data_IF_191802063839
#
_entry.id   IF_191802063839
#
_cell.length_a   1.000
_cell.length_b   1.000
_cell.length_c   1.000
_cell.angle_alpha   90.00
_cell.angle_beta   90.00
_cell.angle_gamma   90.00
#
_symmetry.space_group_name_H-M   'P 1'
#
loop_
_entity.id
_entity.type
_entity.pdbx_description
1 polymer ?
#
# COMPACT_ATOMS: atom_id res chain seq x y z
N UNK A 1 9.71 -48.23 -15.57
CA UNK A 1 9.15 -47.52 -15.14
C UNK A 1 9.06 -46.51 -15.58
N UNK A 2 8.80 -46.21 -17.04
CA UNK A 2 8.63 -44.65 -17.76
C UNK A 2 7.16 -44.67 -18.31
N UNK A 3 6.19 -43.39 -17.16
CA UNK A 3 5.33 -43.45 -17.73
C UNK A 3 4.37 -42.55 -16.95
N UNK A 4 3.93 -41.11 -16.92
CA UNK A 4 3.47 -40.49 -16.42
C UNK A 4 3.52 -39.06 -16.69
N UNK A 5 4.12 -38.36 -18.04
CA UNK A 5 3.88 -36.97 -18.06
C UNK A 5 3.08 -36.41 -19.18
N UNK A 6 2.08 -37.01 -19.51
CA UNK A 6 1.06 -36.23 -20.62
C UNK A 6 -0.86 -35.57 -19.57
N UNK A 7 -0.25 -34.36 -19.15
CA UNK A 7 -1.77 -34.20 -19.02
C UNK A 7 -2.50 -32.86 -19.60
N UNK A 8 -3.60 -32.43 -20.49
CA UNK A 8 -3.64 -31.74 -21.14
C UNK A 8 -3.85 -30.76 -20.87
N UNK A 9 -3.69 -29.36 -21.04
CA UNK A 9 -4.22 -28.31 -21.49
C UNK A 9 -5.52 -27.78 -21.44
N UNK A 10 -6.19 -27.95 -20.15
CA UNK A 10 -8.03 -27.32 -20.50
C UNK A 10 -8.24 -25.78 -20.14
N UNK A 11 -8.71 -25.27 -21.67
CA UNK A 11 -9.05 -23.99 -21.84
C UNK A 11 -9.94 -23.30 -20.63
N UNK A 12 -9.45 -22.04 -19.77
CA UNK A 12 -10.69 -21.40 -19.48
C UNK A 12 -10.02 -19.76 -19.98
N UNK A 13 -11.44 -18.88 -20.76
CA UNK A 13 -11.43 -17.93 -21.05
C UNK A 13 -12.42 -17.43 -20.17
N UNK A 14 -11.77 -16.49 -19.46
CA UNK A 14 -13.02 -15.15 -18.48
C UNK A 14 -12.48 -14.04 -18.71
N UNK A 15 -13.15 -12.96 -19.66
CA UNK A 15 -13.51 -11.39 -19.04
C UNK A 15 -12.13 -10.52 -18.22
N UNK A 16 -11.61 -9.70 -18.95
CA UNK A 16 -11.18 -7.86 -18.32
C UNK A 16 -12.12 -7.22 -17.54
N UNK A 17 -11.60 -6.31 -17.00
CA UNK A 17 -10.92 -5.05 -17.11
C UNK A 17 -9.89 -4.34 -16.32
N UNK A 18 -9.16 -3.15 -16.91
CA UNK A 18 -8.23 -2.42 -16.68
C UNK A 18 -7.64 -2.06 -15.31
N UNK A 19 -6.57 -2.17 -15.62
CA UNK A 19 -6.01 -0.65 -14.10
C UNK A 19 -4.53 -1.14 -13.97
N UNK A 20 -3.92 -0.01 -14.64
CA UNK A 20 -2.37 0.54 -13.94
C UNK A 20 -1.28 -0.06 -14.45
N UNK A 21 -0.35 0.38 -15.23
CA UNK A 21 0.93 -0.12 -15.08
C UNK A 21 2.02 0.25 -14.37
N UNK A 22 2.50 -0.26 -14.04
CA UNK A 22 4.21 -0.01 -13.06
C UNK A 22 5.08 -0.85 -13.84
N UNK A 23 6.35 -0.03 -13.73
CA UNK A 23 7.10 -0.12 -15.30
C UNK A 23 7.86 -1.79 -15.11
N UNK A 24 8.20 -2.08 -16.32
CA UNK A 24 8.83 -3.74 -16.31
C UNK A 24 10.14 -3.43 -15.65
N UNK A 25 10.31 -4.76 -14.36
CA UNK A 25 11.56 -5.09 -14.05
C UNK A 25 11.65 -6.07 -15.12
N UNK A 26 12.87 -5.34 -15.99
CA UNK A 26 13.84 -6.18 -16.62
C UNK A 26 14.06 -7.61 -16.33
N UNK A 27 13.01 -8.83 -16.49
CA UNK A 27 13.77 -10.25 -16.21
C UNK A 27 14.85 -10.58 -16.80
N UNK A 28 16.17 -10.02 -16.97
CA UNK A 28 17.15 -10.76 -17.38
C UNK A 28 17.43 -12.05 -17.20
N UNK A 29 17.14 -13.03 -18.63
CA UNK A 29 17.46 -14.43 -18.38
C UNK A 29 18.54 -14.56 -18.53
N UNK A 30 19.23 -15.38 -17.69
CA UNK A 30 20.67 -15.43 -17.52
C UNK A 30 20.49 -16.92 -18.95
N UNK A 31 20.66 -16.32 -19.80
CA UNK A 31 20.59 -16.89 -20.95
C UNK A 31 22.68 -17.85 -20.79
N UNK A 32 22.19 -19.13 -20.06
CA UNK A 32 23.27 -19.67 -20.01
C UNK A 32 23.89 -19.84 -21.16
N UNK A 33 25.29 -19.69 -20.97
CA UNK A 33 26.57 -19.29 -22.39
C UNK A 33 26.40 -20.69 -23.50
N UNK A 34 25.47 -20.58 -24.44
CA UNK A 34 25.39 -21.81 -25.44
C UNK A 34 27.16 -22.47 -25.49
N UNK A 35 27.41 -23.64 -24.53
CA UNK A 35 29.11 -24.35 -24.98
C UNK A 35 28.71 -24.68 -26.48
N UNK A 36 29.16 -23.95 -27.35
CA UNK A 36 29.72 -24.14 -28.65
C UNK A 36 30.52 -25.28 -28.37
N UNK A 37 30.66 -26.77 -28.82
CA UNK A 37 31.08 -28.14 -28.12
C UNK A 37 29.81 -29.18 -28.12
N UNK A 38 29.17 -29.44 -29.70
CA UNK A 38 28.97 -30.80 -30.16
C UNK A 38 30.38 -31.44 -30.65
N UNK A 39 31.09 -32.16 -29.88
CA UNK A 39 31.88 -32.77 -30.00
C UNK A 39 31.63 -33.97 -30.81
N UNK A 40 31.50 -33.65 -32.38
CA UNK A 40 30.93 -34.94 -33.26
C UNK A 40 32.09 -35.50 -33.97
N UNK A 41 32.15 -36.37 -32.88
CA UNK A 41 33.30 -37.20 -33.33
C UNK A 41 33.07 -37.83 -34.71
N UNK A 42 34.17 -37.48 -35.59
CA UNK A 42 33.88 -38.51 -36.94
C UNK A 42 34.41 -39.85 -37.00
N UNK A 43 32.85 -40.52 -36.88
CA UNK A 43 33.15 -42.16 -36.52
C UNK A 43 33.66 -42.60 -37.74
N UNK A 44 34.96 -43.15 -37.62
CA UNK A 44 36.11 -43.74 -38.74
C UNK A 44 35.42 -45.44 -38.67
N UNK A 45 34.78 -46.03 -39.68
CA UNK A 45 33.96 -47.20 -39.66
C UNK A 45 34.99 -48.19 -40.43
N UNK A 46 35.19 -49.11 -39.96
CA UNK A 46 36.06 -50.26 -40.72
C UNK A 46 36.43 -50.52 -42.13
N UNK A 47 36.76 -50.70 -42.86
CA UNK A 47 36.87 -51.30 -44.37
C UNK A 47 35.73 -52.11 -44.83
N UNK A 48 35.09 -52.00 -45.60
CA UNK A 48 34.12 -52.64 -46.59
C UNK A 48 34.67 -53.96 -47.06
N UNK A 49 36.04 -54.45 -47.25
CA UNK A 49 36.64 -55.51 -47.73
C UNK A 49 35.68 -57.13 -48.03
N UNK A 50 34.36 -56.64 -47.37
CA UNK A 50 34.21 -58.10 -46.66
C UNK A 50 33.04 -58.55 -47.87
N UNK A 51 32.23 -57.22 -48.78
CA UNK A 51 30.85 -57.42 -49.65
C UNK A 51 31.56 -57.89 -51.04
N UNK A 52 32.08 -58.18 -51.27
CA UNK A 52 32.41 -58.43 -52.56
C UNK A 52 30.99 -59.77 -53.27
N UNK A 53 30.31 -59.29 -54.29
CA UNK A 53 29.39 -60.50 -54.73
C UNK A 53 29.76 -61.31 -55.75
N UNK A 54 29.34 -62.14 -54.71
CA UNK A 54 29.92 -63.92 -55.53
C UNK A 54 29.27 -63.62 -56.81
N UNK A 55 29.45 -63.72 -57.96
CA UNK A 55 28.55 -63.76 -59.21
C UNK A 55 29.39 -64.96 -59.63
N UNK A 56 28.29 -66.08 -60.07
CA UNK A 56 28.88 -67.01 -60.62
C UNK A 56 28.94 -66.85 -62.36
N UNK A 57 29.98 -66.26 -62.80
CA UNK A 57 30.42 -65.87 -64.48
C UNK A 57 30.35 -66.95 -64.83
N UNK A 58 30.73 -68.12 -64.50
CA UNK A 58 30.75 -69.50 -65.66
C UNK A 58 29.38 -70.00 -65.64
N UNK A 59 28.82 -70.01 -64.99
CA UNK A 59 27.10 -70.92 -64.82
C UNK A 59 26.78 -69.57 -65.87
N UNK A 60 26.41 -68.14 -65.69
CA UNK A 60 25.87 -67.06 -66.88
C UNK A 60 26.47 -67.00 -68.23
N UNK A 61 28.13 -67.86 -68.15
CA UNK A 61 28.36 -67.90 -69.70
C UNK A 61 27.88 -68.92 -70.22
N UNK A 62 27.70 -70.22 -69.76
CA UNK A 62 27.43 -71.31 -69.85
C UNK A 62 26.20 -71.51 -70.29
N UNK A 63 24.69 -70.60 -69.69
CA UNK A 63 23.47 -70.22 -69.77
C UNK A 63 23.46 -69.59 -71.25
N UNK A 64 24.36 -68.48 -71.44
CA UNK A 64 24.27 -67.86 -72.51
C UNK A 64 24.40 -68.43 -73.88
N UNK A 65 25.44 -69.25 -73.79
CA UNK A 65 26.30 -70.37 -74.99
C UNK A 65 25.14 -71.08 -74.68
N UNK A 66 24.34 -71.52 -74.15
CA UNK A 66 22.86 -72.85 -74.55
C UNK A 66 22.10 -72.04 -75.51
N UNK A 67 21.75 -70.56 -75.18
CA UNK A 67 20.51 -69.87 -75.66
C UNK A 67 21.30 -69.05 -76.83
N UNK A 68 22.59 -70.16 -77.81
CA UNK A 68 22.70 -69.34 -78.96
C UNK A 68 24.03 -68.20 -78.96
N UNK A 69 24.48 -67.68 -77.99
CA UNK A 69 25.87 -66.67 -78.37
C UNK A 69 27.03 -67.19 -78.25
N UNK A 70 27.94 -66.53 -79.18
CA UNK A 70 29.65 -66.85 -79.18
C UNK A 70 29.80 -66.99 -77.56
N UNK A 71 30.45 -67.52 -77.32
CA UNK A 71 31.42 -67.59 -76.41
C UNK A 71 31.90 -66.50 -75.91
N UNK A 72 32.48 -66.13 -77.07
CA UNK A 72 33.45 -64.74 -76.39
C UNK A 72 32.25 -63.22 -76.36
N UNK A 73 31.28 -63.66 -76.91
CA UNK A 73 29.98 -62.85 -76.74
C UNK A 73 29.27 -63.03 -75.28
N UNK A 74 29.07 -64.22 -74.68
CA UNK A 74 28.84 -64.47 -73.50
C UNK A 74 29.72 -64.03 -72.64
N UNK A 75 31.06 -63.70 -72.77
CA UNK A 75 31.77 -63.77 -71.56
C UNK A 75 31.97 -62.23 -71.36
N UNK A 76 31.65 -61.45 -72.88
CA UNK A 76 31.94 -60.05 -73.17
C UNK A 76 30.80 -59.45 -72.32
N UNK A 77 29.27 -59.94 -72.06
CA UNK A 77 28.12 -59.86 -71.17
C UNK A 77 28.50 -59.94 -70.41
N UNK A 78 28.57 -61.28 -69.69
CA UNK A 78 28.54 -61.14 -68.42
C UNK A 78 29.68 -60.42 -67.52
N UNK A 79 31.39 -59.90 -68.60
CA UNK A 79 32.02 -58.98 -67.93
C UNK A 79 31.64 -57.48 -67.71
N UNK A 80 31.02 -57.36 -68.66
CA UNK A 80 30.21 -55.89 -68.63
C UNK A 80 29.20 -55.87 -67.30
N UNK A 81 28.39 -56.98 -67.44
CA UNK A 81 27.51 -57.22 -66.09
C UNK A 81 28.33 -57.57 -64.87
N UNK A 82 29.18 -58.11 -64.48
CA UNK A 82 30.15 -57.92 -63.00
C UNK A 82 30.30 -56.21 -62.93
N UNK A 83 31.50 -55.98 -64.01
CA UNK A 83 31.78 -54.47 -63.52
C UNK A 83 30.76 -53.56 -63.42
N UNK A 84 29.26 -53.14 -64.10
CA UNK A 84 29.00 -52.57 -63.76
C UNK A 84 27.83 -52.90 -62.44
N UNK A 85 27.49 -54.37 -62.08
CA UNK A 85 27.27 -54.66 -60.71
C UNK A 85 28.72 -53.78 -59.76
N UNK A 86 29.38 -54.28 -60.20
CA UNK A 86 30.59 -54.10 -58.59
C UNK A 86 30.83 -52.45 -58.55
N UNK A 87 30.77 -51.77 -59.39
CA UNK A 87 30.58 -50.36 -59.57
C UNK A 87 29.00 -49.68 -59.17
N UNK A 88 27.66 -50.34 -59.17
CA UNK A 88 26.32 -50.05 -58.66
C UNK A 88 26.79 -50.35 -57.06
N UNK A 89 27.21 -51.51 -56.36
CA UNK A 89 26.95 -51.57 -55.26
C UNK A 89 28.36 -50.85 -54.53
N UNK A 90 29.60 -50.78 -54.91
CA UNK A 90 30.00 -49.46 -54.18
C UNK A 90 29.58 -48.34 -54.03
N UNK A 91 28.68 -47.44 -54.85
CA UNK A 91 28.30 -46.41 -54.60
C UNK A 91 27.20 -46.50 -53.65
N UNK A 92 26.27 -47.48 -53.68
CA UNK A 92 25.07 -47.71 -53.02
C UNK A 92 25.79 -48.46 -51.32
N UNK A 93 27.01 -49.35 -51.56
CA UNK A 93 28.02 -49.35 -50.08
C UNK A 93 28.28 -47.76 -49.63
N UNK A 94 28.59 -46.86 -50.52
CA UNK A 94 29.41 -45.41 -49.84
C UNK A 94 28.16 -44.34 -49.59
N UNK A 95 26.81 -44.56 -49.95
CA UNK A 95 25.60 -43.44 -49.63
C UNK A 95 24.87 -44.40 -48.89
N UNK A 96 25.14 -45.95 -48.50
CA UNK A 96 23.95 -46.45 -47.41
C UNK A 96 24.67 -45.93 -45.51
N UNK A 97 23.78 -45.70 -45.02
CA UNK A 97 24.14 -45.72 -43.42
C UNK A 97 24.46 -47.31 -42.86
N UNK A 98 25.12 -47.50 -42.53
CA UNK A 98 25.21 -49.05 -41.67
C UNK A 98 24.42 -48.70 -40.47
N UNK A 99 24.05 -50.08 -40.55
CA UNK A 99 23.51 -50.21 -38.63
C UNK A 99 24.43 -49.63 -37.61
N UNK A 100 25.98 -49.94 -37.71
CA UNK A 100 26.95 -49.61 -36.66
C UNK A 100 26.68 -47.92 -36.80
N UNK A 101 26.68 -47.17 -37.70
CA UNK A 101 26.56 -45.68 -38.00
C UNK A 101 25.63 -45.43 -37.37
N UNK A 102 24.15 -46.03 -37.62
CA UNK A 102 23.25 -45.22 -37.14
C UNK A 102 23.10 -45.72 -35.43
N UNK A 103 23.55 -47.12 -34.87
CA UNK A 103 23.49 -46.98 -33.24
C UNK A 103 24.20 -46.22 -32.79
N UNK A 104 25.77 -45.44 -33.26
CA UNK A 104 26.53 -44.50 -32.73
C UNK A 104 25.37 -43.24 -32.50
N UNK A 105 25.34 -42.70 -33.84
CA UNK A 105 24.09 -41.80 -33.95
C UNK A 105 22.91 -41.65 -32.98
N UNK A 106 21.85 -42.65 -32.60
CA UNK A 106 21.30 -42.78 -31.78
C UNK A 106 21.69 -42.60 -29.99
N UNK A 107 23.04 -43.46 -29.92
CA UNK A 107 23.72 -42.60 -28.35
C UNK A 107 24.13 -41.72 -28.13
N UNK A 108 24.68 -40.24 -29.77
CA UNK A 108 25.38 -39.58 -29.39
C UNK A 108 23.63 -38.71 -28.63
N UNK A 109 22.45 -39.09 -29.87
CA UNK A 109 21.29 -38.70 -29.63
C UNK A 109 20.69 -38.59 -28.03
N UNK A 110 20.70 -40.13 -27.46
CA UNK A 110 20.03 -40.37 -26.33
C UNK A 110 21.42 -39.45 -24.96
N UNK A 111 22.39 -39.21 -25.22
CA UNK A 111 23.74 -38.68 -24.07
C UNK A 111 23.25 -37.22 -24.21
N UNK A 112 22.58 -36.46 -25.59
CA UNK A 112 22.28 -35.48 -25.37
C UNK A 112 20.92 -35.46 -24.61
N UNK A 113 19.72 -35.96 -24.66
CA UNK A 113 18.59 -35.97 -24.37
C UNK A 113 19.10 -36.37 -22.61
N UNK A 114 19.60 -36.70 -22.79
CA UNK A 114 20.17 -37.17 -21.04
C UNK A 114 20.69 -35.81 -20.70
N UNK A 115 21.24 -35.05 -21.08
CA UNK A 115 22.11 -33.62 -20.87
C UNK A 115 20.72 -32.83 -20.40
N UNK A 116 20.10 -32.67 -21.50
CA UNK A 116 18.46 -32.05 -21.41
C UNK A 116 18.09 -32.08 -20.33
N UNK A 117 17.34 -33.39 -19.96
CA UNK A 117 17.15 -33.87 -18.51
C UNK A 117 17.63 -33.18 -17.44
N UNK A 118 19.56 -33.53 -17.01
CA UNK A 118 19.72 -33.15 -16.34
C UNK A 118 19.28 -31.72 -15.69
N UNK A 119 19.72 -30.73 -17.22
CA UNK A 119 19.21 -29.14 -17.24
C UNK A 119 18.14 -28.93 -16.43
N UNK A 120 17.00 -29.51 -16.75
CA UNK A 120 15.54 -29.31 -16.54
C UNK A 120 14.94 -29.88 -14.88
N UNK A 121 16.19 -31.04 -14.71
CA UNK A 121 15.83 -31.33 -13.24
C UNK A 121 16.61 -30.28 -12.70
N UNK A 122 18.27 -29.68 -12.86
CA UNK A 122 18.58 -28.69 -12.02
C UNK A 122 18.05 -27.45 -11.80
N UNK A 123 17.21 -26.79 -12.79
CA UNK A 123 16.75 -25.71 -13.16
C UNK A 123 15.22 -25.65 -12.34
N UNK A 124 14.56 -26.99 -12.61
CA UNK A 124 13.08 -27.03 -11.62
C UNK A 124 13.61 -27.66 -9.90
N UNK A 125 15.26 -27.91 -9.41
CA UNK A 125 15.78 -27.73 -7.99
C UNK A 125 16.26 -26.15 -7.84
N UNK A 126 16.57 -25.44 -8.15
CA UNK A 126 17.47 -24.65 -8.09
C UNK A 126 16.64 -23.60 -8.47
N UNK A 127 15.86 -22.99 -9.42
CA UNK A 127 15.09 -21.59 -9.42
C UNK A 127 13.76 -21.78 -9.16
N UNK A 128 12.89 -22.66 -8.54
CA UNK A 128 12.05 -23.03 -7.70
C UNK A 128 12.28 -23.30 -6.12
N UNK A 129 13.56 -23.49 -5.53
CA UNK A 129 14.15 -23.41 -4.41
C UNK A 129 14.34 -21.90 -3.92
N UNK A 130 15.25 -20.98 -5.56
CA UNK A 130 15.17 -20.11 -4.72
C UNK A 130 14.25 -18.82 -4.84
N UNK A 131 13.21 -19.38 -6.31
CA UNK A 131 11.64 -18.23 -6.19
C UNK A 131 10.89 -18.53 -5.10
N UNK A 132 11.19 -19.84 -3.56
CA UNK A 132 10.05 -19.92 -2.99
C UNK A 132 11.26 -19.26 -1.55
N UNK A 133 12.28 -19.19 -1.40
CA UNK A 133 12.92 -18.65 -0.22
C UNK A 133 12.94 -17.09 -0.67
N UNK A 134 12.96 -16.88 -1.38
CA UNK A 134 12.67 -14.93 -2.42
C UNK A 134 11.28 -14.52 -1.61
N UNK A 135 10.51 -15.39 -2.28
CA UNK A 135 8.79 -14.97 -1.63
C UNK A 135 8.81 -14.81 -0.35
N UNK A 136 9.13 -16.25 0.40
CA UNK A 136 8.98 -16.27 2.05
C UNK A 136 9.39 -15.06 2.26
N UNK A 137 11.05 -14.72 2.05
CA UNK A 137 11.34 -13.68 2.35
C UNK A 137 10.91 -12.43 2.20
N UNK A 138 10.39 -11.97 1.26
CA UNK A 138 9.72 -10.91 0.66
C UNK A 138 8.70 -10.58 1.44
N UNK A 139 7.88 -12.03 1.63
CA UNK A 139 6.60 -12.04 2.28
C UNK A 139 6.85 -11.27 3.65
N UNK A 140 7.45 -11.68 4.30
CA UNK A 140 8.42 -11.53 5.82
C UNK A 140 8.64 -9.98 5.58
N UNK A 141 9.32 -10.02 4.88
CA UNK A 141 9.68 -8.21 5.24
C UNK A 141 8.21 -7.53 4.99
N UNK A 142 7.44 -7.59 3.71
CA UNK A 142 6.10 -6.87 3.33
C UNK A 142 5.14 -6.69 4.92
N UNK A 143 5.49 -8.25 5.67
CA UNK A 143 4.61 -8.58 7.00
C UNK A 143 5.40 -7.37 8.05
N UNK A 144 6.81 -7.20 8.20
CA UNK A 144 7.66 -6.51 8.81
C UNK A 144 7.28 -5.14 8.95
N UNK A 145 7.32 -4.49 7.65
CA UNK A 145 6.56 -3.54 7.44
C UNK A 145 5.30 -2.75 7.53
N UNK A 146 4.69 -3.72 7.39
CA UNK A 146 3.42 -3.66 7.30
C UNK A 146 2.90 -3.28 9.08
N UNK A 147 3.78 -4.20 10.05
CA UNK A 147 3.66 -3.53 11.19
C UNK A 147 4.36 -2.67 11.82
N UNK A 148 5.34 -2.52 11.16
CA UNK A 148 5.78 -1.23 11.77
C UNK A 148 4.65 0.05 11.17
N UNK A 149 4.56 0.36 10.11
CA UNK A 149 3.66 1.09 9.60
C UNK A 149 2.19 1.11 10.60
N UNK A 150 1.94 0.34 11.01
CA UNK A 150 1.01 0.25 12.13
C UNK A 150 0.87 0.86 13.28
N UNK A 151 2.12 0.18 13.95
CA UNK A 151 2.80 0.84 14.77
C UNK A 151 3.21 2.09 14.91
N UNK A 152 3.76 2.73 13.88
CA UNK A 152 3.97 4.36 13.71
C UNK A 152 2.43 5.14 13.65
N UNK A 153 1.97 4.47 13.25
CA UNK A 153 0.28 5.47 12.90
C UNK A 153 -0.28 5.27 14.74
N UNK A 154 -0.28 4.32 15.19
CA UNK A 154 -0.80 3.66 16.41
C UNK A 154 0.22 4.90 17.23
N UNK A 155 1.33 4.72 17.46
CA UNK A 155 2.13 5.79 18.15
C UNK A 155 1.40 6.92 18.18
N UNK A 156 1.18 7.41 16.28
CA UNK A 156 1.01 8.99 16.08
C UNK A 156 -0.28 9.47 16.42
N UNK A 157 -1.07 8.58 16.27
CA UNK A 157 -2.85 8.79 16.97
C UNK A 157 -2.61 9.17 18.39
N UNK A 158 -1.89 7.85 18.87
CA UNK A 158 -1.61 8.42 20.18
C UNK A 158 -0.69 9.45 21.67
N UNK A 159 0.01 10.00 20.13
CA UNK A 159 0.60 11.19 20.99
C UNK A 159 -0.50 12.63 20.56
N UNK A 160 -1.20 12.50 19.27
CA UNK A 160 -2.39 13.13 19.26
C UNK A 160 -3.35 13.45 20.11
N UNK A 161 -3.31 12.14 20.40
CA UNK A 161 -4.89 11.52 21.75
C UNK A 161 -4.35 12.54 22.91
N UNK A 162 -3.02 12.65 23.14
CA UNK A 162 -2.53 12.61 24.50
C UNK A 162 -2.30 14.15 24.47
N UNK A 163 -2.16 14.94 23.11
CA UNK A 163 -1.89 16.53 23.30
C UNK A 163 -2.96 17.14 23.07
N UNK A 164 -4.57 16.51 22.59
CA UNK A 164 -5.83 16.94 22.94
C UNK A 164 -6.07 16.66 24.67
N UNK A 165 -5.96 15.66 25.08
CA UNK A 165 -6.52 15.59 26.38
C UNK A 165 -5.63 16.32 27.20
N UNK A 166 -4.49 16.95 26.92
CA UNK A 166 -3.74 17.97 27.80
C UNK A 166 -4.12 19.48 27.11
N UNK A 167 -4.28 19.60 25.59
CA UNK A 167 -5.05 21.02 25.37
C UNK A 167 -6.72 21.27 25.94
N UNK A 168 -7.47 19.70 26.62
CA UNK A 168 -8.48 20.05 27.24
C UNK A 168 -8.72 20.42 28.41
N UNK A 169 -7.33 19.73 29.05
CA UNK A 169 -7.48 20.12 30.36
C UNK A 169 -6.84 21.52 30.93
N UNK A 170 -6.18 22.37 30.09
CA UNK A 170 -5.57 23.12 29.77
C UNK A 170 -6.65 24.23 29.75
N UNK A 171 -7.52 23.67 28.98
CA UNK A 171 -8.34 25.27 28.44
C UNK A 171 -9.65 24.62 29.90
N UNK A 172 -9.60 23.65 30.24
CA UNK A 172 -11.12 23.17 31.53
C UNK A 172 -10.13 24.27 32.73
N UNK A 173 -9.12 24.01 32.73
CA UNK A 173 -8.47 25.10 34.13
C UNK A 173 -7.98 26.56 33.83
N UNK A 174 -8.10 27.27 32.48
CA UNK A 174 -8.25 28.18 32.19
C UNK A 174 -10.02 28.77 32.29
N UNK A 175 -10.70 27.93 31.99
CA UNK A 175 -12.13 28.23 31.79
C UNK A 175 -12.65 28.40 33.78
N UNK A 176 -11.92 27.56 34.73
CA UNK A 176 -12.17 27.39 36.03
C UNK A 176 -11.76 28.86 36.69
N UNK A 177 -10.23 28.91 36.53
CA UNK A 177 -9.69 30.36 36.81
C UNK A 177 -10.08 31.50 36.09
N UNK A 178 -10.92 31.43 34.74
CA UNK A 178 -11.85 33.15 34.65
C UNK A 178 -13.04 32.68 35.09
N UNK A 179 -13.86 31.79 35.36
CA UNK A 179 -15.09 31.56 36.04
C UNK A 179 -14.45 32.08 37.28
N UNK A 180 -13.94 31.44 38.31
CA UNK A 180 -13.57 32.40 39.78
C UNK A 180 -13.08 33.39 39.67
N UNK A 181 -12.26 33.95 38.61
CA UNK A 181 -12.07 35.76 38.68
C UNK A 181 -12.95 36.59 38.61
N UNK A 182 -14.48 35.53 37.34
CA UNK A 182 -15.18 36.42 37.21
C UNK A 182 -15.86 36.83 38.34
N UNK A 183 -16.53 35.36 39.05
CA UNK A 183 -16.94 35.50 40.16
C UNK A 183 -16.57 36.81 41.35
N UNK A 184 -15.39 36.40 41.77
CA UNK A 184 -14.53 37.43 42.60
C UNK A 184 -14.86 38.86 42.30
N UNK A 185 -15.08 38.99 40.79
CA UNK A 185 -15.30 41.22 40.51
C UNK A 185 -16.84 40.66 40.86
N UNK A 186 -17.78 40.09 40.58
CA UNK A 186 -19.29 39.75 40.78
C UNK A 186 -19.89 40.43 42.53
N UNK A 187 -19.26 39.66 43.02
CA UNK A 187 -18.93 39.83 44.28
C UNK A 187 -18.74 40.96 45.06
N UNK A 188 -17.60 41.47 44.37
CA UNK A 188 -17.23 42.68 44.66
C UNK A 188 -17.88 43.59 44.53
N UNK A 189 -18.15 44.18 43.71
CA UNK A 189 -19.28 45.08 42.81
C UNK A 189 -20.65 44.62 43.56
N UNK A 190 -21.13 43.80 44.19
CA UNK A 190 -22.52 43.45 44.56
C UNK A 190 -21.92 43.74 46.28
N UNK A 191 -21.09 43.81 46.64
CA UNK A 191 -20.85 44.34 47.90
C UNK A 191 -21.00 45.65 47.94
N UNK A 192 -19.81 46.50 46.70
CA UNK A 192 -20.25 48.05 47.01
C UNK A 192 -21.14 48.43 46.25
N UNK A 193 -22.19 47.91 45.59
CA UNK A 193 -23.98 47.92 45.42
C UNK A 193 -24.40 48.15 46.86
N UNK A 194 -23.94 47.53 47.98
CA UNK A 194 -25.03 47.06 48.90
C UNK A 194 -24.20 48.33 49.95
N UNK A 195 -23.03 48.67 49.64
CA UNK A 195 -22.48 49.62 51.15
C UNK A 195 -22.94 50.96 50.22
N UNK A 196 -23.01 51.24 48.85
CA UNK A 196 -23.55 52.68 48.43
C UNK A 196 -25.29 52.63 48.46
N UNK A 197 -26.02 51.48 48.99
CA UNK A 197 -27.16 51.61 49.30
C UNK A 197 -27.34 52.05 50.42
N UNK A 198 -26.92 51.26 51.45
CA UNK A 198 -27.31 51.61 52.87
C UNK A 198 -26.32 52.91 53.05
N UNK A 199 -25.36 53.78 52.22
CA UNK A 199 -25.08 54.68 52.63
C UNK A 199 -26.10 56.06 52.19
N UNK A 200 -26.63 55.95 50.93
CA UNK A 200 -27.42 56.36 50.32
C UNK A 200 -28.99 56.56 50.93
N UNK A 201 -29.38 55.55 52.01
CA UNK A 201 -30.54 55.52 52.94
C UNK A 201 -29.93 55.69 54.18
N UNK A 202 -28.97 56.26 54.60
CA UNK A 202 -28.53 57.02 55.54
C UNK A 202 -28.66 58.65 55.40
N UNK A 203 -28.04 58.81 54.18
CA UNK A 203 -28.18 60.07 53.66
C UNK A 203 -29.62 60.93 53.56
N UNK A 204 -30.33 59.90 53.02
CA UNK A 204 -32.12 60.11 52.80
C UNK A 204 -32.79 60.07 53.99
N UNK A 205 -32.39 59.39 55.09
CA UNK A 205 -32.70 59.72 56.71
C UNK A 205 -32.18 60.66 57.09
N UNK A 206 -30.89 60.93 56.92
CA UNK A 206 -30.38 62.38 57.65
C UNK A 206 -30.91 63.87 56.66
N UNK A 207 -31.51 63.77 55.82
CA UNK A 207 -32.44 64.66 54.98
C UNK A 207 -33.41 65.09 55.14
N UNK A 208 -34.59 63.92 55.66
CA UNK A 208 -35.38 63.64 56.06
C UNK A 208 -35.71 64.57 57.20
N UNK A 209 -35.00 64.57 58.31
CA UNK A 209 -34.64 64.99 59.54
C UNK A 209 -34.17 66.45 59.95
N UNK A 210 -33.21 66.44 58.78
CA UNK A 210 -32.93 68.39 58.03
C UNK A 210 -34.37 69.03 57.95
N UNK A 211 -35.01 68.46 57.11
CA UNK A 211 -36.20 69.19 56.61
C UNK A 211 -37.10 69.07 57.61
N UNK A 212 -37.54 68.19 58.51
CA UNK A 212 -38.27 68.47 59.65
C UNK A 212 -38.00 69.68 60.45
N UNK A 213 -36.69 68.97 60.87
CA UNK A 213 -35.78 70.80 61.50
C UNK A 213 -36.02 71.66 61.20
N UNK A 214 -36.05 72.01 59.85
CA UNK A 214 -36.11 73.19 59.37
C UNK A 214 -37.36 73.92 59.15
N UNK A 215 -38.48 72.45 58.94
CA UNK A 215 -39.58 73.28 58.82
C UNK A 215 -40.15 73.90 60.70
N UNK A 216 -39.66 73.18 61.45
CA UNK A 216 -40.28 73.20 62.72
C UNK A 216 -39.63 74.80 63.22
N UNK A 217 -38.23 74.86 62.79
CA UNK A 217 -37.48 76.23 62.87
C UNK A 217 -38.60 77.12 62.34
N UNK A 218 -38.77 77.04 60.97
CA UNK A 218 -39.50 78.07 60.18
C UNK A 218 -40.83 78.45 60.79
N UNK A 219 -41.79 77.45 61.44
CA UNK A 219 -42.96 77.51 62.02
C UNK A 219 -42.73 78.08 63.67
N UNK A 220 -41.94 77.73 64.34
CA UNK A 220 -41.65 78.23 65.52
C UNK A 220 -40.87 79.88 65.46
N UNK A 221 -40.06 80.11 64.31
CA UNK A 221 -39.90 81.92 63.77
C UNK A 221 -40.70 82.67 63.63
N UNK A 222 -41.84 81.85 62.87
CA UNK A 222 -42.90 82.74 62.50
C UNK A 222 -44.09 83.19 63.83
N UNK A 223 -43.56 82.20 64.70
CA UNK A 223 -45.05 82.35 65.67
C UNK A 223 -43.98 83.30 66.76
N UNK A 224 -42.82 83.49 66.68
CA UNK A 224 -41.67 84.02 67.62
C UNK A 224 -41.73 85.92 67.01
N UNK A 225 -41.91 85.93 65.89
CA UNK A 225 -42.11 86.86 65.28
C UNK A 225 -43.52 87.76 65.63
N UNK A 226 -44.62 86.94 64.77
CA UNK A 226 -46.08 87.22 65.61
C UNK A 226 -46.45 87.61 67.03
N UNK A 227 -45.56 87.45 68.20
CA UNK A 227 -46.28 87.07 69.57
C UNK A 227 -45.51 88.90 69.71
N UNK A 228 -45.02 89.48 69.69
CA UNK A 228 -44.74 90.95 69.65
C UNK A 228 -45.98 91.77 69.01
N UNK A 229 -46.07 91.43 67.66
CA UNK A 229 -47.46 91.61 67.22
C UNK A 229 -48.59 92.29 67.66
N UNK A 230 -49.05 90.84 68.28
CA UNK A 230 -49.88 90.27 69.07
C UNK A 230 -50.28 90.64 70.44
N UNK A 231 -49.11 90.92 70.77
CA UNK A 231 -48.83 91.79 72.25
C UNK A 231 -49.41 93.01 72.02
N UNK A 232 -48.80 93.81 71.08
CA UNK A 232 -49.08 95.32 70.56
C UNK A 232 -50.30 95.15 69.72
N UNK A 233 -51.30 94.66 69.25
CA UNK A 233 -52.62 94.61 69.11
C UNK A 233 -53.59 94.65 70.11
N UNK A 234 -53.40 93.62 71.74
CA UNK A 234 -53.71 93.51 72.97
C UNK A 234 -53.71 94.69 73.29
N UNK A 235 -53.12 95.31 73.71
CA UNK A 235 -52.29 97.19 74.13
C UNK A 235 -53.00 98.04 73.37
N UNK A 236 -53.44 97.58 71.92
CA UNK A 236 -53.89 98.65 70.64
C UNK A 236 -55.23 98.41 71.20
N UNK A 237 -56.00 97.33 71.74
CA UNK A 237 -57.40 97.13 71.78
C UNK A 237 -57.60 97.54 73.46
N UNK A 238 -57.22 97.39 73.83
CA UNK A 238 -56.71 98.02 75.62
C UNK A 238 -57.26 99.30 75.25
N UNK A 239 -56.42 100.05 75.48
CA UNK A 239 -56.07 101.37 74.78
C UNK A 239 -57.73 102.66 74.60
N UNK A 240 -58.60 100.90 73.06
CA UNK A 240 -60.12 101.58 72.70
C UNK A 240 -60.91 101.40 73.77
N UNK A 241 -60.62 100.06 74.98
CA UNK A 241 -61.76 99.72 75.40
C UNK A 241 -62.29 100.51 76.72
N UNK A 242 -60.71 101.46 76.95
CA UNK A 242 -60.29 102.36 78.13
C UNK A 242 -60.88 103.77 77.89
N UNK A 243 -61.37 103.79 76.73
CA UNK A 243 -61.89 105.33 76.18
C UNK A 243 -63.32 105.90 76.19
N UNK A 244 -63.78 104.44 76.97
CA UNK A 244 -65.53 104.74 77.01
C UNK A 244 -65.92 103.99 78.48
N UNK A 245 -65.58 104.46 79.94
CA UNK A 245 -66.79 104.13 80.87
C UNK A 245 -68.30 103.61 80.61
N UNK A 246 -68.79 102.50 80.89
CA UNK A 246 -70.34 102.70 81.22
C UNK A 246 -71.13 103.49 81.64
N UNK A 247 -72.49 103.11 80.75
CA UNK A 247 -74.15 103.87 81.81
C UNK A 247 -74.81 103.12 80.83
N UNK A 248 -75.92 102.70 81.72
CA UNK A 248 -77.21 102.21 81.84
C UNK A 248 -78.44 101.96 80.21
#
# INVERSE_FOLDING_TARGET
MWGRWVRPLLRSEVSSPCGRFSPTLRRDFFTTKTKEGYDMRRVDITPLEQRKLTFDTHALVLDLEAHGFDKAQAETIVSALTTLSNVSLDTIYKEMVTQAQQEITVQQLMAHLDSIRKDMVILEKSEFANLRAENQNETSRIRADNKLDINLERSRVTDMFTDQEKKLMEATTEFTRNDTKTRGIISEIGNKIDTEIASLKTLMESNKLETIRYLAGSLLAVSSDSLPYRIAEEERGKMWANRFPSGT
#
